data_IF_377763195983
#
_entry.id   IF_377763195983
#
_cell.length_a   1.000
_cell.length_b   1.000
_cell.length_c   1.000
_cell.angle_alpha   90.00
_cell.angle_beta   90.00
_cell.angle_gamma   90.00
#
_symmetry.space_group_name_H-M   'P 1'
#
loop_
_entity.id
_entity.type
_entity.pdbx_description
1 polymer ?
#
# COMPACT_ATOMS: atom_id res chain seq x y z
N UNK A 1 -18.05 -8.32 -10.32
CA UNK A 1 -17.09 -7.34 -11.51
C UNK A 1 -15.98 -8.43 -11.50
N UNK A 2 -15.85 -8.52 -13.00
CA UNK A 2 -14.89 -9.58 -13.43
C UNK A 2 -13.67 -9.67 -13.77
N UNK A 3 -12.75 -10.54 -13.15
CA UNK A 3 -11.09 -10.09 -13.61
C UNK A 3 -10.79 -10.11 -15.15
N UNK A 4 -11.58 -10.59 -15.90
CA UNK A 4 -11.03 -10.16 -17.39
C UNK A 4 -11.39 -8.80 -17.69
N UNK A 5 -12.02 -7.82 -17.24
CA UNK A 5 -11.62 -5.89 -17.73
C UNK A 5 -10.30 -5.90 -17.65
N UNK A 6 -9.54 -6.34 -16.02
CA UNK A 6 -8.51 -5.93 -15.49
C UNK A 6 -7.41 -6.57 -17.00
N UNK A 7 -7.49 -7.68 -17.26
CA UNK A 7 -6.46 -8.28 -18.36
C UNK A 7 -7.17 -7.65 -19.39
N UNK A 8 -8.07 -7.45 -19.82
CA UNK A 8 -8.06 -6.87 -21.42
C UNK A 8 -7.68 -5.57 -21.05
N UNK A 9 -8.13 -4.11 -20.34
CA UNK A 9 -7.32 -2.97 -19.97
C UNK A 9 -5.95 -3.00 -19.73
N UNK A 10 -5.09 -4.15 -19.14
CA UNK A 10 -3.40 -4.37 -19.09
C UNK A 10 -3.03 -4.53 -20.46
N UNK A 11 -3.48 -5.51 -21.39
CA UNK A 11 -3.36 -5.91 -22.77
C UNK A 11 -3.36 -4.83 -23.58
N UNK A 12 -4.92 -3.74 -23.41
CA UNK A 12 -4.69 -2.63 -24.12
C UNK A 12 -3.52 -1.93 -24.20
N UNK A 13 -3.32 -1.25 -22.75
CA UNK A 13 -2.41 -0.30 -22.24
C UNK A 13 -1.02 -0.84 -23.01
N UNK A 14 -0.84 -1.86 -22.35
CA UNK A 14 0.62 -2.37 -22.74
C UNK A 14 0.97 -2.53 -24.56
N UNK A 15 0.22 -3.07 -25.67
CA UNK A 15 0.10 -2.98 -26.65
C UNK A 15 -0.12 -1.37 -27.24
N UNK A 16 -0.49 -0.22 -26.68
CA UNK A 16 -0.57 0.90 -26.50
C UNK A 16 1.19 1.46 -26.69
N UNK A 17 1.95 1.12 -25.70
CA UNK A 17 3.05 1.44 -25.33
C UNK A 17 4.20 2.04 -26.59
N UNK A 18 4.13 1.01 -27.43
CA UNK A 18 5.07 1.31 -29.35
C UNK A 18 4.24 2.93 -29.85
N UNK A 19 3.42 2.80 -29.43
CA UNK A 19 3.03 3.84 -30.13
C UNK A 19 2.89 4.91 -29.57
N UNK A 20 2.51 4.80 -28.25
CA UNK A 20 2.71 6.75 -27.21
C UNK A 20 4.04 6.28 -27.10
N UNK A 21 5.00 5.71 -26.93
CA UNK A 21 6.43 6.08 -26.74
C UNK A 21 7.75 5.46 -27.82
N UNK A 22 7.64 5.64 -29.18
CA UNK A 22 8.12 4.76 -29.79
C UNK A 22 9.32 5.00 -29.96
N UNK A 23 10.34 4.19 -29.68
CA UNK A 23 12.09 4.57 -29.91
C UNK A 23 11.88 4.79 -31.36
N UNK A 24 12.76 6.22 -31.26
CA UNK A 24 13.39 6.63 -32.52
C UNK A 24 15.00 6.56 -32.53
N UNK A 25 15.58 5.59 -32.79
CA UNK A 25 17.21 5.22 -32.77
C UNK A 25 17.57 6.95 -33.51
N UNK A 26 19.19 6.93 -32.73
CA UNK A 26 19.90 8.52 -32.80
C UNK A 26 20.48 8.25 -34.38
N UNK A 27 21.29 7.10 -34.64
CA UNK A 27 21.56 6.12 -35.79
C UNK A 27 21.44 4.99 -36.56
N UNK A 28 21.09 4.92 -37.92
CA UNK A 28 20.97 3.73 -38.78
C UNK A 28 21.65 2.91 -37.87
N UNK A 29 20.89 1.63 -37.50
CA UNK A 29 21.53 0.39 -37.23
C UNK A 29 21.18 -0.48 -37.81
N UNK A 30 22.15 -1.74 -38.57
CA UNK A 30 21.80 -2.26 -39.79
C UNK A 30 20.95 -3.88 -38.85
N UNK A 31 20.50 -4.37 -39.68
CA UNK A 31 19.51 -5.98 -39.46
C UNK A 31 20.46 -6.48 -39.34
N UNK A 32 22.04 -6.83 -39.36
CA UNK A 32 23.17 -7.74 -38.76
C UNK A 32 23.42 -7.21 -37.61
N UNK A 33 23.31 -6.16 -37.30
CA UNK A 33 24.11 -5.59 -36.20
C UNK A 33 23.13 -5.71 -35.08
N UNK A 34 21.77 -5.41 -35.30
CA UNK A 34 20.64 -5.77 -34.45
C UNK A 34 20.44 -7.51 -34.41
N UNK A 35 20.63 -8.39 -34.87
CA UNK A 35 21.14 -9.67 -34.63
C UNK A 35 22.71 -9.76 -33.86
N UNK A 36 23.39 -9.11 -34.01
CA UNK A 36 24.68 -9.51 -33.53
C UNK A 36 24.16 -9.21 -31.65
N UNK A 37 23.46 -7.66 -31.68
CA UNK A 37 23.12 -7.24 -30.48
C UNK A 37 22.02 -8.29 -29.62
N UNK A 38 21.23 -9.13 -30.19
CA UNK A 38 20.26 -9.78 -29.59
C UNK A 38 20.83 -11.16 -29.35
N UNK A 39 21.93 -11.69 -30.21
CA UNK A 39 22.45 -13.05 -29.27
C UNK A 39 23.70 -12.65 -28.19
N UNK A 40 24.27 -11.72 -28.35
CA UNK A 40 24.81 -11.05 -27.14
C UNK A 40 24.26 -10.74 -26.06
N UNK A 41 22.90 -10.10 -25.90
CA UNK A 41 22.33 -9.76 -25.23
C UNK A 41 21.17 -10.23 -24.37
N UNK A 42 20.17 -11.38 -25.00
CA UNK A 42 19.48 -11.97 -24.69
C UNK A 42 18.93 -13.26 -23.11
N UNK A 43 20.94 -13.25 -22.94
CA UNK A 43 20.70 -13.94 -21.23
C UNK A 43 20.49 -12.68 -20.69
N UNK A 44 20.68 -11.46 -20.65
CA UNK A 44 20.59 -10.04 -19.52
C UNK A 44 19.57 -10.10 -19.12
N UNK A 45 18.36 -10.01 -20.34
CA UNK A 45 16.64 -10.10 -19.92
C UNK A 45 16.59 -11.32 -18.67
N UNK A 46 16.94 -12.46 -19.05
CA UNK A 46 16.23 -13.64 -17.98
C UNK A 46 17.07 -13.28 -16.68
N UNK A 47 18.19 -12.67 -16.82
CA UNK A 47 18.80 -11.88 -15.56
C UNK A 47 17.76 -10.49 -14.87
N UNK A 48 17.17 -9.97 -15.66
CA UNK A 48 16.45 -9.03 -14.96
C UNK A 48 15.21 -9.14 -13.98
N UNK A 49 14.76 -10.45 -14.69
CA UNK A 49 13.61 -11.38 -13.29
C UNK A 49 14.07 -11.35 -11.87
N UNK A 50 14.87 -12.22 -11.96
CA UNK A 50 15.37 -12.20 -10.29
C UNK A 50 16.17 -11.05 -9.99
N UNK A 51 16.59 -10.11 -10.39
CA UNK A 51 17.10 -9.08 -10.21
C UNK A 51 15.69 -8.06 -9.38
N UNK A 52 14.91 -8.01 -10.28
CA UNK A 52 13.58 -7.36 -9.90
C UNK A 52 12.73 -7.69 -8.60
N UNK A 53 12.28 -8.93 -8.97
CA UNK A 53 11.93 -10.25 -7.34
C UNK A 53 12.72 -10.03 -6.35
N UNK A 54 14.38 -9.85 -6.17
CA UNK A 54 15.15 -9.45 -5.47
C UNK A 54 15.04 -7.77 -4.75
N UNK A 55 15.18 -6.85 -5.90
CA UNK A 55 15.44 -5.71 -5.40
C UNK A 55 13.86 -5.01 -5.06
N UNK A 56 12.65 -5.15 -5.89
CA UNK A 56 11.47 -4.75 -5.50
C UNK A 56 11.09 -5.16 -4.02
N UNK A 57 10.88 -6.19 -3.26
CA UNK A 57 10.98 -6.55 -2.02
C UNK A 57 11.85 -5.80 -1.32
N UNK A 58 13.09 -6.16 -1.44
CA UNK A 58 14.08 -5.43 -0.58
C UNK A 58 14.08 -3.43 -0.29
N UNK A 59 13.69 -3.29 -1.46
CA UNK A 59 13.07 -1.82 -1.28
C UNK A 59 11.98 -1.33 -0.71
N UNK A 60 10.96 -2.58 -0.71
CA UNK A 60 9.58 -2.25 -0.60
C UNK A 60 9.99 -2.09 1.61
N UNK A 61 10.88 -2.97 1.41
CA UNK A 61 11.22 -3.61 3.17
C UNK A 61 11.50 -2.34 3.98
N UNK A 62 12.43 -1.66 3.02
CA UNK A 62 13.66 -0.95 3.51
C UNK A 62 12.76 0.78 3.57
N UNK A 63 12.11 1.35 2.39
CA UNK A 63 10.82 2.42 2.81
C UNK A 63 10.23 2.19 3.47
N UNK A 64 9.39 1.23 3.80
CA UNK A 64 8.31 0.78 4.98
C UNK A 64 8.51 0.82 6.27
N UNK A 65 10.29 0.12 6.32
CA UNK A 65 11.23 0.18 7.63
C UNK A 65 11.26 2.14 7.75
N UNK A 66 11.55 2.96 6.48
CA UNK A 66 11.51 4.51 6.79
C UNK A 66 10.45 4.94 7.25
N UNK A 67 9.34 4.75 6.72
CA UNK A 67 8.70 5.45 6.70
C UNK A 67 7.67 5.29 8.35
N UNK A 68 7.94 4.23 8.69
CA UNK A 68 7.34 3.69 9.98
C UNK A 68 8.30 4.24 10.90
N UNK A 69 9.67 4.34 10.78
CA UNK A 69 10.48 5.09 11.56
C UNK A 69 10.07 6.79 11.77
N UNK A 70 9.66 7.31 10.83
CA UNK A 70 9.47 8.73 10.98
C UNK A 70 8.17 9.18 11.37
N UNK A 71 7.26 8.03 11.14
CA UNK A 71 5.88 8.46 11.44
C UNK A 71 5.41 7.69 13.44
N UNK A 72 6.89 6.99 13.86
CA UNK A 72 6.56 7.06 15.49
C UNK A 72 7.43 8.28 15.91
N UNK A 73 7.90 9.29 15.44
CA UNK A 73 8.46 11.08 15.42
C UNK A 73 7.29 11.62 15.67
N UNK A 74 6.20 11.16 14.88
CA UNK A 74 5.25 12.25 14.80
C UNK A 74 4.40 11.99 15.99
N UNK A 75 4.19 10.64 16.45
CA UNK A 75 3.42 10.03 17.88
C UNK A 75 3.34 11.56 18.82
N UNK A 76 1.96 11.66 19.57
CA UNK A 76 2.12 12.79 20.14
C UNK A 76 2.26 12.63 21.06
N UNK A 77 3.24 13.21 21.90
CA UNK A 77 3.25 13.49 23.74
C UNK A 77 2.57 14.03 24.75
N UNK A 78 1.44 14.32 24.39
CA UNK A 78 0.62 15.04 24.80
C UNK A 78 -0.11 14.24 25.82
N UNK A 79 0.32 14.53 26.70
CA UNK A 79 -0.37 13.85 28.62
C UNK A 79 -1.84 13.74 29.10
N UNK A 80 -2.43 14.41 28.26
CA UNK A 80 -4.18 14.47 27.87
C UNK A 80 -4.60 13.26 26.94
N UNK A 81 -3.93 12.68 26.01
CA UNK A 81 -4.29 12.16 25.37
C UNK A 81 -4.06 10.72 25.71
N UNK A 82 -5.53 9.71 26.05
CA UNK A 82 -5.64 8.92 27.25
C UNK A 82 -5.03 7.36 26.11
N UNK A 83 -5.24 6.95 24.83
CA UNK A 83 -5.24 6.88 23.91
C UNK A 83 -5.42 7.23 22.65
N UNK A 84 -4.10 6.47 21.71
CA UNK A 84 -3.68 7.19 20.31
C UNK A 84 -3.87 5.48 19.67
N UNK A 85 -4.61 5.66 18.34
CA UNK A 85 -4.38 4.43 17.42
C UNK A 85 -4.11 5.40 16.24
N UNK A 86 -3.41 4.24 15.50
CA UNK A 86 -2.61 4.52 14.77
C UNK A 86 -2.65 3.89 13.25
N UNK A 87 -1.98 4.29 12.14
CA UNK A 87 -2.26 2.99 10.97
C UNK A 87 -1.60 2.01 11.25
N UNK A 88 -1.59 0.92 10.94
CA UNK A 88 -0.78 -0.75 11.45
C UNK A 88 0.12 -0.50 10.79
N UNK A 89 1.53 -0.99 11.38
CA UNK A 89 2.89 -1.29 10.89
C UNK A 89 2.80 -1.37 9.53
N UNK A 90 2.40 -2.78 9.13
CA UNK A 90 1.76 -2.92 7.74
C UNK A 90 1.20 -2.10 6.58
N UNK A 91 1.02 -1.00 7.00
CA UNK A 91 0.30 0.26 6.30
C UNK A 91 0.99 0.92 5.92
N UNK A 92 2.07 0.83 6.19
CA UNK A 92 3.85 1.69 5.85
C UNK A 92 4.48 1.16 4.77
N UNK A 93 3.85 -0.50 4.18
CA UNK A 93 4.55 -1.34 2.96
C UNK A 93 3.82 -0.17 2.23
N UNK A 94 2.65 0.03 2.11
CA UNK A 94 1.97 0.34 1.02
C UNK A 94 2.65 1.23 0.36
N UNK A 95 2.97 2.32 0.67
CA UNK A 95 3.91 3.50 0.30
C UNK A 95 5.46 3.40 -0.52
N UNK A 96 5.80 2.32 0.80
CA UNK A 96 6.67 1.14 0.66
C UNK A 96 7.12 1.18 -0.87
N UNK A 97 6.15 -0.21 -1.25
CA UNK A 97 6.32 -0.97 -2.36
C UNK A 97 6.01 0.67 -3.89
N UNK A 98 4.95 1.53 -3.27
CA UNK A 98 4.95 2.61 -4.63
C UNK A 98 6.16 3.01 -5.02
N UNK A 99 7.14 3.61 -4.19
CA UNK A 99 8.08 4.21 -3.95
C UNK A 99 8.99 3.17 -4.32
N UNK A 100 9.24 1.60 -4.02
CA UNK A 100 10.12 1.20 -4.80
C UNK A 100 9.53 0.98 -6.25
N UNK A 101 8.90 0.91 -6.94
CA UNK A 101 8.16 1.20 -8.50
C UNK A 101 8.65 1.90 -9.07
N UNK A 102 8.68 3.58 -8.36
CA UNK A 102 8.80 4.71 -8.65
C UNK A 102 10.92 4.46 -8.86
N UNK A 103 11.08 4.13 -7.81
CA UNK A 103 12.87 4.33 -8.03
C UNK A 103 13.41 3.11 -8.79
N UNK A 104 12.61 1.76 -9.30
CA UNK A 104 13.27 0.75 -10.04
C UNK A 104 13.96 1.30 -10.76
N UNK A 105 13.30 1.76 -11.70
CA UNK A 105 14.32 2.11 -13.29
C UNK A 105 15.94 2.35 -13.07
N UNK A 106 15.89 3.71 -12.46
CA UNK A 106 17.03 4.43 -11.20
C UNK A 106 18.42 3.44 -10.62
N UNK A 107 17.74 2.79 -10.24
CA UNK A 107 18.34 1.31 -9.31
C UNK A 107 19.09 0.25 -10.32
N UNK A 108 17.74 -0.53 -11.12
CA UNK A 108 18.32 -1.64 -12.08
C UNK A 108 19.56 -0.18 -13.11
N UNK A 109 18.88 0.61 -13.33
CA UNK A 109 20.34 1.48 -14.43
C UNK A 109 21.52 1.25 -13.81
N UNK A 110 21.68 1.49 -12.21
CA UNK A 110 22.80 1.48 -11.79
C UNK A 110 23.63 -0.12 -11.62
N UNK A 111 22.71 -0.91 -11.23
CA UNK A 111 23.57 -2.18 -11.18
C UNK A 111 24.10 -2.71 -12.76
N UNK A 112 23.09 -2.22 -13.62
CA UNK A 112 23.42 -2.88 -14.72
C UNK A 112 24.58 -2.47 -15.39
N UNK A 113 24.86 -1.00 -15.28
CA UNK A 113 26.09 -0.08 -15.26
C UNK A 113 27.23 -0.88 -14.37
N UNK A 114 26.95 -1.59 -12.91
CA UNK A 114 28.38 -2.08 -12.67
C UNK A 114 28.54 -3.44 -13.12
N UNK A 115 27.41 -4.06 -13.45
CA UNK A 115 27.30 -5.76 -13.97
C UNK A 115 28.71 -5.39 -15.73
N UNK A 116 27.34 -4.51 -16.59
CA UNK A 116 28.27 -4.24 -18.07
C UNK A 116 29.11 -2.98 -18.46
N UNK A 117 29.44 -2.43 -17.10
CA UNK A 117 30.39 -1.13 -17.00
C UNK A 117 29.73 -0.95 -19.09
N UNK A 118 31.12 -0.75 -19.95
CA UNK A 118 31.40 0.20 -20.84
C UNK A 118 30.34 0.30 -21.72
N UNK A 119 29.60 -1.79 -21.64
CA UNK A 119 29.02 -2.30 -22.64
C UNK A 119 27.50 -1.65 -21.91
N UNK A 120 26.85 -0.82 -21.35
CA UNK A 120 25.32 -0.71 -20.64
C UNK A 120 25.06 0.22 -22.08
N UNK A 121 25.96 0.71 -23.00
CA UNK A 121 25.06 1.33 -24.07
C UNK A 121 24.63 0.71 -24.98
N UNK A 122 25.86 -0.68 -25.71
CA UNK A 122 25.13 -1.40 -26.20
C UNK A 122 24.04 -2.22 -25.71
N UNK A 123 23.34 -2.64 -24.32
CA UNK A 123 22.55 -3.33 -24.03
C UNK A 123 21.37 -2.39 -23.71
N UNK A 124 21.50 -0.90 -23.71
CA UNK A 124 20.27 -0.07 -23.83
C UNK A 124 19.95 0.04 -25.20
N UNK A 125 20.87 0.07 -26.09
CA UNK A 125 20.15 -0.07 -27.32
C UNK A 125 19.56 -1.04 -27.93
N UNK A 126 19.92 -2.13 -27.41
CA UNK A 126 19.66 -3.67 -27.67
C UNK A 126 17.68 -3.64 -27.30
N UNK A 127 17.58 -3.25 -25.87
CA UNK A 127 16.33 -2.98 -25.22
C UNK A 127 15.48 -2.14 -25.77
N UNK A 128 16.07 -1.14 -26.36
CA UNK A 128 15.00 -0.23 -26.92
C UNK A 128 15.02 -0.54 -28.40
N UNK A 129 15.60 -1.28 -29.05
CA UNK A 129 15.66 -2.19 -30.33
C UNK A 129 14.40 -3.29 -30.53
N UNK A 130 14.95 -4.03 -29.18
CA UNK A 130 13.90 -5.07 -29.73
C UNK A 130 12.55 -4.93 -29.18
N UNK A 131 12.17 -4.12 -27.77
CA UNK A 131 10.67 -3.96 -27.58
C UNK A 131 10.27 -2.58 -28.67
N UNK A 132 10.81 -1.69 -29.16
CA UNK A 132 10.49 -0.85 -30.32
C UNK A 132 10.05 0.02 -29.32
N UNK A 133 10.66 0.78 -27.84
CA UNK A 133 9.98 1.61 -27.05
C UNK A 133 11.42 2.20 -26.35
N UNK A 134 10.99 3.50 -26.04
CA UNK A 134 11.98 4.33 -25.63
C UNK A 134 11.56 4.09 -24.18
N UNK A 135 12.55 3.24 -23.25
CA UNK A 135 12.29 2.50 -21.76
C UNK A 135 12.34 3.83 -21.20
N UNK A 136 13.39 4.65 -21.48
CA UNK A 136 13.66 5.66 -20.45
C UNK A 136 12.05 6.87 -20.20
N UNK A 137 11.59 6.83 -21.27
CA UNK A 137 10.23 7.83 -21.51
C UNK A 137 9.14 7.15 -20.57
N UNK A 138 9.07 5.62 -21.11
CA UNK A 138 8.03 4.93 -19.95
C UNK A 138 8.30 4.62 -18.75
N UNK A 139 9.46 4.44 -18.17
CA UNK A 139 9.90 4.39 -16.93
C UNK A 139 9.88 5.78 -16.15
N UNK A 140 10.12 6.86 -17.11
CA UNK A 140 9.82 8.26 -16.44
C UNK A 140 8.54 8.84 -16.50
N UNK A 141 7.68 8.53 -16.77
CA UNK A 141 6.24 8.66 -16.82
C UNK A 141 6.05 7.54 -15.83
N UNK A 142 5.86 6.14 -15.90
CA UNK A 142 5.67 5.91 -14.20
C UNK A 142 6.39 5.97 -13.11
N UNK A 143 7.09 6.60 -13.13
CA UNK A 143 7.75 7.28 -11.87
C UNK A 143 7.26 8.23 -11.80
N UNK A 144 7.15 9.12 -12.19
CA UNK A 144 5.72 10.10 -11.97
C UNK A 144 4.90 9.94 -11.82
N UNK A 145 3.77 9.16 -12.10
CA UNK A 145 2.76 8.59 -11.74
C UNK A 145 3.05 7.92 -10.34
N UNK A 146 3.80 6.92 -10.19
CA UNK A 146 4.22 6.86 -8.90
C UNK A 146 4.21 6.92 -8.01
N UNK A 147 5.40 8.22 -7.96
CA UNK A 147 5.79 9.21 -6.98
C UNK A 147 4.65 10.18 -6.26
N UNK A 148 3.71 10.52 -7.62
CA UNK A 148 2.97 11.12 -6.73
C UNK A 148 1.76 10.06 -6.27
N UNK A 149 1.17 8.95 -6.56
CA UNK A 149 0.93 8.35 -5.99
C UNK A 149 1.03 8.16 -4.23
N UNK A 150 2.26 7.52 -4.54
CA UNK A 150 3.43 7.46 -3.07
C UNK A 150 3.09 8.83 -1.95
N UNK A 151 3.39 9.87 -2.21
CA UNK A 151 3.11 11.18 -1.45
C UNK A 151 1.46 11.26 -1.65
N UNK A 152 0.52 10.80 -2.26
CA UNK A 152 -0.75 11.17 -1.79
C UNK A 152 -0.93 9.79 -0.44
N UNK A 153 -0.63 8.71 -0.86
CA UNK A 153 -0.90 7.70 0.22
C UNK A 153 -0.41 7.71 1.36
N UNK A 154 0.80 8.54 1.45
CA UNK A 154 1.78 8.88 2.48
C UNK A 154 0.97 10.07 3.19
N UNK A 155 0.66 11.21 2.47
CA UNK A 155 -0.15 12.24 3.39
C UNK A 155 -1.31 11.13 3.98
N UNK A 156 -2.41 10.96 3.19
CA UNK A 156 -3.29 10.20 3.55
C UNK A 156 -3.31 9.56 5.25
N UNK A 157 -2.12 8.54 4.79
CA UNK A 157 -1.57 7.64 6.08
C UNK A 157 -1.05 8.50 7.47
N UNK A 158 -0.41 9.71 6.96
CA UNK A 158 0.14 10.28 8.10
C UNK A 158 -1.33 11.50 8.77
N UNK A 159 -2.43 11.16 7.71
CA UNK A 159 -3.54 12.11 8.19
C UNK A 159 -4.15 11.39 9.19
N UNK A 160 -3.99 10.28 9.04
CA UNK A 160 -4.87 8.63 9.62
C UNK A 160 -4.90 8.66 11.35
N UNK A 161 -5.83 9.00 11.96
CA UNK A 161 -5.31 9.04 13.46
C UNK A 161 -6.71 8.87 14.49
N UNK A 162 -6.60 8.16 15.71
CA UNK A 162 -7.96 8.73 16.19
C UNK A 162 -7.17 8.67 18.01
N UNK A 163 -7.43 9.88 18.24
CA UNK A 163 -7.15 10.05 19.66
C UNK A 163 -8.39 10.10 20.91
N UNK A 164 -8.41 9.47 21.98
CA UNK A 164 -9.00 9.26 23.03
C UNK A 164 -8.56 10.63 23.93
N UNK A 165 -9.04 11.93 24.36
CA UNK A 165 -8.81 12.44 25.37
C UNK A 165 -9.60 12.16 26.63
N UNK A 166 -9.48 12.93 27.75
CA UNK A 166 -10.44 12.58 28.82
C UNK A 166 -11.66 13.69 28.16
N UNK A 167 -12.17 14.18 27.45
CA UNK A 167 -13.03 14.70 27.22
C UNK A 167 -13.44 14.45 26.38
N UNK A 168 -13.15 13.97 24.72
CA UNK A 168 -13.66 13.68 23.42
C UNK A 168 -13.02 12.60 22.52
N UNK A 169 -13.56 12.36 21.74
CA UNK A 169 -12.55 11.32 20.63
C UNK A 169 -12.41 12.30 19.62
N UNK A 170 -11.61 12.56 18.97
CA UNK A 170 -10.87 13.03 17.84
C UNK A 170 -10.36 12.08 16.50
N UNK A 171 -11.23 11.51 15.46
CA UNK A 171 -11.27 10.98 14.65
C UNK A 171 -10.92 11.88 13.31
N UNK A 172 -9.80 11.00 12.63
CA UNK A 172 -9.27 11.58 11.52
C UNK A 172 -9.12 10.28 10.27
N UNK A 173 -10.38 10.23 9.80
CA UNK A 173 -10.32 8.67 8.54
C UNK A 173 -9.20 9.52 7.66
N UNK A 174 -9.11 7.61 6.84
CA UNK A 174 -8.00 8.13 6.07
C UNK A 174 -8.21 9.00 4.93
N UNK A 175 -9.53 8.35 4.21
CA UNK A 175 -9.86 9.92 2.95
C UNK A 175 -10.48 10.94 3.35
N UNK A 176 -10.72 11.58 5.18
CA UNK A 176 -11.12 13.08 5.81
C UNK A 176 -9.89 13.42 5.71
N UNK A 177 -9.68 15.06 5.41
CA UNK A 177 -8.74 15.90 5.42
C UNK A 177 -9.00 17.09 6.76
N UNK A 178 -10.09 16.57 7.25
CA UNK A 178 -10.13 17.12 8.34
C UNK A 178 -10.84 16.40 9.76
N UNK A 179 -10.24 16.39 10.97
CA UNK A 179 -10.18 15.81 12.43
C UNK A 179 -12.20 16.28 12.17
N UNK A 180 -12.77 15.15 12.88
CA UNK A 180 -13.98 14.87 13.66
C UNK A 180 -13.86 15.32 14.98
N UNK A 181 -14.28 16.03 16.10
CA UNK A 181 -14.09 15.83 17.08
C UNK A 181 -15.97 15.24 17.84
N UNK A 182 -15.56 14.49 18.39
CA UNK A 182 -16.80 13.91 19.45
C UNK A 182 -16.91 13.94 20.85
N UNK A 183 -17.80 14.43 21.30
CA UNK A 183 -17.87 14.15 22.95
C UNK A 183 -18.46 12.96 23.01
N UNK A 184 -18.21 12.39 24.40
CA UNK A 184 -18.61 10.71 24.87
C UNK A 184 -20.37 10.62 25.00
N UNK A 185 -20.86 11.70 25.06
CA UNK A 185 -22.51 12.19 24.89
C UNK A 185 -23.15 11.84 23.26
N UNK A 186 -22.20 12.18 22.71
CA UNK A 186 -22.61 11.69 21.09
C UNK A 186 -22.38 10.29 20.48
N UNK A 187 -21.62 9.63 21.72
CA UNK A 187 -21.93 7.97 21.29
C UNK A 187 -23.62 7.02 21.22
N UNK A 188 -23.47 7.07 20.42
CA UNK A 188 -25.43 6.46 20.25
C UNK A 188 -25.05 4.66 20.37
N UNK A 189 -24.55 4.33 19.93
CA UNK A 189 -24.34 2.26 20.04
C UNK A 189 -22.96 1.98 20.21
N UNK A 190 -22.76 1.45 20.99
CA UNK A 190 -21.62 0.56 20.80
C UNK A 190 -21.98 -0.75 20.35
N UNK A 191 -21.44 -1.49 19.31
CA UNK A 191 -21.48 -2.80 19.04
C UNK A 191 -20.13 -3.99 18.87
N UNK A 192 -20.43 -4.72 19.88
CA UNK A 192 -19.31 -5.89 19.45
C UNK A 192 -19.52 -6.72 18.54
N UNK A 193 -18.52 -6.64 17.42
CA UNK A 193 -18.68 -7.67 16.66
C UNK A 193 -17.70 -9.23 16.25
N UNK A 194 -18.19 -10.29 16.24
CA UNK A 194 -16.99 -11.35 16.40
C UNK A 194 -17.13 -11.52 14.83
N UNK A 195 -15.82 -11.38 14.48
CA UNK A 195 -15.85 -12.41 13.17
C UNK A 195 -15.14 -13.32 13.41
N UNK A 196 -15.12 -14.56 13.09
CA UNK A 196 -14.96 -16.24 12.62
C UNK A 196 -13.86 -15.87 11.32
N UNK A 197 -12.78 -15.70 11.32
CA UNK A 197 -12.08 -16.26 10.20
C UNK A 197 -11.91 -17.36 9.99
N UNK A 198 -12.07 -17.79 8.84
CA UNK A 198 -11.82 -19.38 8.95
C UNK A 198 -9.98 -18.93 8.36
N UNK A 199 -9.17 -19.42 9.75
CA UNK A 199 -8.15 -19.68 9.39
C UNK A 199 -7.21 -20.43 8.48
N UNK A 200 -5.87 -20.11 8.01
CA UNK A 200 -5.31 -20.39 6.94
C UNK A 200 -5.06 -21.78 6.53
N UNK A 201 -5.45 -22.76 7.64
CA UNK A 201 -5.49 -23.76 7.86
C UNK A 201 -6.90 -24.86 8.49
N UNK A 202 -7.85 -24.30 7.18
CA UNK A 202 -9.06 -24.83 7.29
C UNK A 202 -9.74 -25.18 8.53
N UNK A 203 -9.16 -24.79 10.14
CA UNK A 203 -9.59 -25.67 11.44
C UNK A 203 -10.02 -25.24 12.11
N UNK A 204 -9.25 -23.81 12.67
CA UNK A 204 -9.16 -22.60 13.51
C UNK A 204 -9.80 -21.42 12.97
N UNK A 205 -11.30 -21.38 13.68
CA UNK A 205 -11.85 -19.98 13.57
C UNK A 205 -10.83 -18.77 14.33
N UNK A 206 -9.88 -18.28 14.24
CA UNK A 206 -9.32 -16.89 15.00
C UNK A 206 -10.21 -15.64 14.84
N UNK A 207 -11.02 -15.61 16.25
CA UNK A 207 -11.28 -14.32 17.10
C UNK A 207 -10.56 -13.43 16.98
N UNK A 208 -10.91 -12.49 15.53
CA UNK A 208 -10.31 -10.97 15.56
C UNK A 208 -11.43 -10.25 16.61
N UNK A 209 -12.13 -10.05 17.59
CA UNK A 209 -13.00 -9.05 17.89
C UNK A 209 -12.78 -7.52 17.73
N UNK A 210 -14.09 -7.09 17.39
CA UNK A 210 -13.50 -5.68 16.77
C UNK A 210 -14.88 -4.86 16.95
N UNK A 211 -14.80 -3.69 17.31
CA UNK A 211 -16.17 -2.86 17.93
C UNK A 211 -16.26 -1.87 16.64
N UNK A 212 -17.90 -1.74 16.85
CA UNK A 212 -18.31 -0.41 16.03
C UNK A 212 -18.78 0.49 16.63
N UNK A 213 -18.27 1.34 16.72
CA UNK A 213 -18.97 2.72 17.66
C UNK A 213 -19.99 3.96 16.44
N UNK A 214 -20.80 3.89 16.73
CA UNK A 214 -21.92 4.41 15.97
C UNK A 214 -22.53 5.90 16.90
N UNK A 215 -21.65 7.13 16.63
CA UNK A 215 -22.39 8.60 16.61
C UNK A 215 -23.38 9.03 16.45
N UNK A 216 -23.95 9.54 17.09
CA UNK A 216 -25.59 10.37 16.91
C UNK A 216 -25.48 11.23 15.60
N UNK A 217 -23.89 11.26 14.56
CA UNK A 217 -24.11 11.91 13.41
C UNK A 217 -24.12 10.83 12.13
N UNK A 218 -24.60 9.47 12.51
CA UNK A 218 -24.42 8.39 12.10
C UNK A 218 -23.33 8.24 11.43
N UNK A 219 -22.05 8.64 11.89
CA UNK A 219 -20.87 8.31 11.74
C UNK A 219 -20.72 6.90 12.40
N UNK A 220 -19.88 5.62 11.85
CA UNK A 220 -19.57 4.84 12.27
C UNK A 220 -18.17 4.72 12.10
N UNK A 221 -17.32 4.35 13.70
CA UNK A 221 -16.13 3.79 13.59
C UNK A 221 -15.61 2.42 13.78
N UNK A 222 -15.29 1.42 13.02
CA UNK A 222 -14.96 0.68 13.16
C UNK A 222 -13.46 0.59 13.64
N UNK A 223 -13.42 -0.30 14.84
CA UNK A 223 -12.16 -0.28 15.65
C UNK A 223 -11.12 -1.66 15.41
N UNK A 224 -11.27 -2.54 13.69
CA UNK A 224 -10.29 -3.40 13.47
C UNK A 224 -9.46 -2.43 12.82
N UNK A 225 -9.16 -1.48 11.75
CA UNK A 225 -8.01 -0.97 11.42
C UNK A 225 -7.37 -0.25 12.19
N UNK A 226 -5.89 -0.37 12.52
CA UNK A 226 -4.84 0.49 13.16
C UNK A 226 -4.65 0.22 14.52
N UNK A 227 -5.10 -1.50 15.01
CA UNK A 227 -4.67 -1.79 16.25
C UNK A 227 -3.39 -2.22 16.13
N UNK A 228 -2.03 -1.75 16.54
CA UNK A 228 -0.80 -2.07 16.73
C UNK A 228 -0.89 -3.17 17.75
N UNK A 229 -1.82 -2.32 18.66
CA UNK A 229 -1.94 -3.32 20.38
C UNK A 229 -3.21 -3.89 20.43
N UNK A 230 -3.59 -5.21 20.08
CA UNK A 230 -4.72 -5.77 20.45
C UNK A 230 -4.96 -6.24 21.53
N UNK A 231 -4.08 -6.48 22.17
CA UNK A 231 -4.50 -6.55 23.97
C UNK A 231 -5.12 -5.58 24.66
N UNK A 232 -4.80 -4.09 24.51
CA UNK A 232 -5.66 -3.12 24.80
C UNK A 232 -7.09 -2.71 24.54
N UNK A 233 -7.43 -3.51 23.27
CA UNK A 233 -8.77 -3.33 23.13
C UNK A 233 -10.07 -3.39 23.73
N UNK A 234 -10.14 -4.30 24.59
CA UNK A 234 -11.72 -4.51 25.60
C UNK A 234 -11.43 -3.63 26.65
N UNK A 235 -10.13 -2.64 27.25
CA UNK A 235 -9.83 -1.90 28.50
C UNK A 235 -10.72 -0.43 27.92
N UNK A 236 -10.19 0.31 26.55
CA UNK A 236 -10.40 0.97 26.22
C UNK A 236 -11.81 1.10 25.45
N UNK A 237 -13.13 0.24 25.00
CA UNK A 237 -14.10 0.17 24.86
C UNK A 237 -14.61 0.49 26.19
N UNK A 238 -14.84 -0.59 27.40
CA UNK A 238 -15.00 -0.56 28.73
C UNK A 238 -14.89 1.77 29.01
N UNK A 239 -13.64 1.68 28.60
CA UNK A 239 -13.61 3.05 28.97
C UNK A 239 -14.75 4.16 28.66
N UNK A 240 -14.69 3.84 27.31
CA UNK A 240 -15.80 4.65 26.38
C UNK A 240 -17.09 4.39 26.44
N UNK A 241 -17.23 3.24 26.91
CA UNK A 241 -18.50 2.35 27.65
C UNK A 241 -19.25 3.24 28.84
N UNK A 242 -18.49 3.48 29.98
CA UNK A 242 -18.54 3.86 31.05
C UNK A 242 -18.77 5.35 30.95
N UNK A 243 -17.96 5.80 30.18
CA UNK A 243 -18.02 7.30 29.94
C UNK A 243 -18.85 7.97 29.26
N UNK A 244 -19.31 7.41 28.08
CA UNK A 244 -20.49 7.61 27.52
C UNK A 244 -22.42 7.10 28.12
N UNK A 245 -21.83 6.18 29.05
CA UNK A 245 -22.83 5.86 29.53
C UNK A 245 -24.00 4.73 28.65
N UNK A 246 -23.28 4.48 27.62
CA UNK A 246 -23.91 3.70 26.42
C UNK A 246 -23.14 1.63 26.88
N UNK A 247 -24.07 0.85 26.71
CA UNK A 247 -23.23 -0.54 27.31
C UNK A 247 -23.54 -0.99 25.98
N UNK A 248 -22.48 -2.16 25.90
CA UNK A 248 -22.14 -3.06 24.65
C UNK A 248 -22.78 -3.67 24.52
N UNK A 249 -23.25 -3.67 22.77
CA UNK A 249 -24.25 -4.65 22.81
C UNK A 249 -23.43 -5.91 21.68
N UNK A 250 -23.97 -6.68 22.32
CA UNK A 250 -22.93 -8.05 21.95
C UNK A 250 -24.39 -8.59 20.41
N UNK A 251 -23.73 -8.39 19.21
CA UNK A 251 -24.23 -8.91 18.56
C UNK A 251 -23.43 -10.53 18.41
N UNK A 252 -24.36 -11.45 18.65
CA UNK A 252 -24.17 -12.66 18.80
C UNK A 252 -24.69 -13.13 16.83
N UNK A 253 -23.02 -13.03 16.48
CA UNK A 253 -23.56 -13.79 15.03
C UNK A 253 -24.18 -14.90 15.03
N UNK A 254 -25.75 -14.79 14.96
CA UNK A 254 -26.41 -15.99 14.79
C UNK A 254 -25.89 -16.68 13.73
N UNK A 255 -25.29 -17.03 13.05
CA UNK A 255 -25.32 -18.52 11.60
C UNK A 255 -25.38 -17.70 10.42
N UNK A 256 -24.49 -16.72 10.17
CA UNK A 256 -24.05 -16.56 8.66
C UNK A 256 -22.88 -17.61 8.41
N UNK A 257 -23.91 -18.65 7.90
CA UNK A 257 -22.95 -20.11 7.15
C UNK A 257 -22.91 -19.32 5.88
N UNK A 258 -21.20 -19.49 5.64
CA UNK A 258 -20.89 -18.97 4.75
C UNK A 258 -21.14 -19.53 3.44
N UNK A 259 -20.96 -18.93 2.29
CA UNK A 259 -21.72 -19.57 1.48
C UNK A 259 -20.81 -20.81 0.55
N UNK A 260 -21.20 -22.19 0.59
CA UNK A 260 -20.41 -23.10 0.35
C UNK A 260 -20.23 -22.55 -1.23
N UNK A 261 -19.17 -22.47 -1.80
CA UNK A 261 -18.28 -22.65 -2.72
C UNK A 261 -18.54 -23.62 -3.48
#
# INVERSE_FOLDING_TARGET
MSSWIGEVAAAVMMGSLPFLFPYKPKAYVSTWQKRQLVAKYRKWDWLCLPLLFTVVPLMTWVFGQIFMAQYQWEIDDNPRILYQILPGYDAWYVPGVIVAFALIGPVMTVIYRLILKDKYADYELYSNLTHGIDARKIWGAMALLFSVAALVTIYFLNNYYIKIWNFKIEVNDLLNTKAKGYSFNQIQKITYVEYSSAGGEGSKLEEDPHYLVQFKDQYVWNTLPGWTNAGRKPEFIKFLSLRSGVKIDTMGVEGITPPVK
#
